data_IF_183356533726
#
_entry.id   IF_183356533726
#
_cell.length_a   1.000
_cell.length_b   1.000
_cell.length_c   1.000
_cell.angle_alpha   90.00
_cell.angle_beta   90.00
_cell.angle_gamma   90.00
#
_symmetry.space_group_name_H-M   'P 1'
#
loop_
_entity.id
_entity.type
_entity.pdbx_description
1 polymer ?
#
# COMPACT_ATOMS: atom_id res chain seq x y z
N UNK A 1 -10.76 0.04 -3.61
CA UNK A 1 -10.87 1.10 -3.12
C UNK A 1 -11.55 0.99 -1.90
N UNK A 2 -11.28 1.80 -0.53
CA UNK A 2 -11.76 1.48 0.75
C UNK A 2 -13.35 2.00 0.34
N UNK A 3 -14.02 1.38 1.18
CA UNK A 3 -15.28 2.32 1.03
C UNK A 3 -15.65 2.87 1.87
N UNK A 4 -16.43 3.91 1.24
CA UNK A 4 -16.51 5.52 1.75
C UNK A 4 -15.20 6.41 1.93
N UNK A 5 -14.41 6.41 1.49
CA UNK A 5 -13.54 6.89 0.91
C UNK A 5 -13.75 8.30 -0.13
N UNK A 6 -13.44 9.39 0.47
CA UNK A 6 -13.32 10.73 -0.37
C UNK A 6 -12.83 10.35 -2.03
N UNK A 7 -13.46 10.61 -2.97
CA UNK A 7 -13.07 10.59 -4.44
C UNK A 7 -12.00 10.87 -4.55
N UNK A 8 -11.76 12.69 -4.27
CA UNK A 8 -10.85 13.61 -4.38
C UNK A 8 -9.29 12.99 -3.59
N UNK A 9 -9.55 12.49 -2.34
CA UNK A 9 -8.38 12.27 -1.36
C UNK A 9 -7.87 11.59 -1.48
N UNK A 10 -6.31 11.81 -1.16
CA UNK A 10 -5.12 10.57 -1.81
C UNK A 10 -5.19 9.94 -0.65
N UNK A 11 -4.85 8.80 -1.30
CA UNK A 11 -4.84 7.47 -0.72
C UNK A 11 -3.52 7.23 -0.52
N UNK A 12 -3.06 6.52 1.07
CA UNK A 12 -1.87 6.25 1.24
C UNK A 12 -1.72 4.65 1.50
N UNK A 13 -1.08 4.18 0.72
CA UNK A 13 -0.63 2.54 0.88
C UNK A 13 0.50 2.30 1.32
N UNK A 14 0.72 1.41 2.45
CA UNK A 14 2.27 1.04 3.01
C UNK A 14 1.56 -0.71 3.08
N UNK A 15 2.88 -0.92 2.33
CA UNK A 15 3.48 -2.79 2.73
C UNK A 15 4.36 -3.02 3.55
N UNK A 16 4.47 -4.22 4.21
CA UNK A 16 5.65 -4.15 5.04
C UNK A 16 6.00 -6.00 4.87
N UNK A 17 7.02 -6.41 4.99
CA UNK A 17 7.52 -7.86 5.05
C UNK A 17 6.93 -8.48 6.28
N UNK A 18 7.38 -9.75 5.98
CA UNK A 18 7.26 -10.66 7.20
C UNK A 18 8.07 -9.93 8.74
N UNK A 19 9.12 -9.44 8.37
CA UNK A 19 9.83 -8.78 9.65
C UNK A 19 9.64 -7.53 10.08
N UNK A 20 8.09 -6.61 9.10
CA UNK A 20 8.29 -5.43 9.45
C UNK A 20 8.80 -4.27 8.66
N UNK A 21 9.59 -4.97 7.88
CA UNK A 21 10.33 -4.27 7.13
C UNK A 21 9.55 -3.46 6.06
N UNK A 22 9.22 -1.90 6.00
CA UNK A 22 8.75 -1.53 4.46
C UNK A 22 8.93 -1.74 3.45
N UNK A 23 8.60 -2.21 2.85
CA UNK A 23 8.94 -2.64 0.98
C UNK A 23 7.91 -2.36 -0.05
N UNK A 24 6.94 -1.49 0.14
CA UNK A 24 6.01 -0.40 -0.61
C UNK A 24 5.30 0.23 -0.16
N UNK A 25 5.79 1.15 -0.66
CA UNK A 25 4.86 2.97 -0.36
C UNK A 25 4.41 3.42 -1.43
N UNK A 26 2.75 3.99 -1.56
CA UNK A 26 2.70 4.44 -2.54
C UNK A 26 1.54 5.93 -1.85
N UNK A 27 1.97 7.02 -1.67
CA UNK A 27 1.49 8.20 -1.76
C UNK A 27 -0.17 8.69 -2.31
N UNK A 28 -0.36 8.23 -3.53
CA UNK A 28 -1.41 7.93 -4.69
C UNK A 28 -2.18 7.25 -4.82
N UNK A 29 -2.51 5.94 -3.79
CA UNK A 29 -2.59 4.52 -4.67
C UNK A 29 -3.67 4.93 -5.36
N UNK A 30 -3.84 4.28 -6.44
CA UNK A 30 -4.72 4.08 -7.54
C UNK A 30 -5.35 5.13 -8.29
N UNK A 31 -4.32 6.44 -7.68
CA UNK A 31 -4.59 7.51 -9.06
C UNK A 31 -3.52 7.33 -10.51
N UNK A 32 -4.53 7.51 -11.59
CA UNK A 32 -4.04 7.08 -12.87
C UNK A 32 -3.42 5.81 -12.90
N UNK A 33 -4.55 4.71 -12.24
CA UNK A 33 -3.93 3.41 -12.50
C UNK A 33 -2.98 2.58 -11.91
N UNK A 34 -1.85 3.13 -10.97
CA UNK A 34 -1.20 2.98 -10.50
C UNK A 34 -1.26 2.29 -9.12
N UNK A 35 -1.64 1.09 -9.27
CA UNK A 35 -2.01 -0.11 -8.30
C UNK A 35 -0.88 -1.23 -8.36
N UNK A 36 -0.78 -1.80 -6.63
CA UNK A 36 0.13 -2.81 -6.94
C UNK A 36 0.82 -3.82 -7.60
N UNK A 37 1.61 -4.42 -7.73
CA UNK A 37 1.58 -5.33 -8.64
C UNK A 37 2.20 -6.33 -8.28
N UNK A 38 2.81 -6.49 -7.10
CA UNK A 38 3.69 -7.71 -6.68
C UNK A 38 5.06 -7.40 -6.72
N UNK A 39 5.35 -5.83 -6.75
CA UNK A 39 7.18 -5.34 -6.58
C UNK A 39 7.47 -4.44 -5.35
N UNK A 40 8.51 -4.46 -5.06
CA UNK A 40 9.17 -3.57 -4.17
C UNK A 40 9.04 -2.17 -4.43
N UNK A 41 8.85 -1.25 -4.12
CA UNK A 41 9.43 0.05 -4.39
C UNK A 41 10.53 0.74 -3.52
N UNK A 42 10.47 0.35 -2.32
CA UNK A 42 11.72 1.34 -1.71
C UNK A 42 12.56 0.61 -1.58
N UNK A 43 13.45 2.04 -1.62
CA UNK A 43 14.72 2.47 -1.52
C UNK A 43 15.48 2.16 0.19
N UNK A 44 16.25 0.77 -0.02
CA UNK A 44 16.17 0.54 0.89
C UNK A 44 16.36 -1.27 1.04
N UNK A 45 15.75 -1.74 0.49
CA UNK A 45 15.37 -3.40 -0.02
C UNK A 45 16.44 -3.44 -0.91
N UNK A 46 17.36 -4.32 -0.98
CA UNK A 46 18.26 -4.73 -1.87
C UNK A 46 17.90 -5.30 -3.04
N UNK A 47 17.43 -4.73 -4.31
CA UNK A 47 16.67 -4.74 -5.17
C UNK A 47 15.42 -3.76 -5.25
N UNK A 48 15.43 -2.33 -5.65
CA UNK A 48 14.26 -1.89 -6.69
C UNK A 48 13.60 -3.00 -7.84
N UNK A 49 12.02 -2.93 -7.15
CA UNK A 49 11.65 -3.57 -8.60
C UNK A 49 11.46 -5.54 -8.41
N UNK A 50 11.78 -5.59 -7.21
CA UNK A 50 12.39 -7.30 -6.88
C UNK A 50 10.43 -7.89 -6.34
N UNK A 51 10.55 -8.64 -7.34
CA UNK A 51 9.08 -9.23 -6.97
C UNK A 51 8.71 -9.92 -5.84
N UNK A 52 7.55 -9.59 -4.93
CA UNK A 52 7.24 -9.99 -4.16
C UNK A 52 6.33 -11.54 -3.55
N UNK A 53 6.79 -12.65 -2.81
CA UNK A 53 6.29 -13.64 -2.83
C UNK A 53 5.40 -14.27 -1.28
N UNK A 54 4.61 -13.90 -0.93
CA UNK A 54 3.97 -14.55 -0.08
C UNK A 54 3.67 -13.79 0.51
N UNK A 55 2.98 -13.96 2.27
CA UNK A 55 1.90 -12.78 2.88
C UNK A 55 2.54 -11.58 3.43
N UNK A 56 2.01 -10.17 3.03
CA UNK A 56 2.62 -9.38 3.73
C UNK A 56 1.03 -8.44 3.98
N UNK A 57 1.75 -7.58 4.82
CA UNK A 57 1.15 -6.80 6.06
C UNK A 57 0.53 -5.69 5.32
N UNK A 58 -0.37 -5.02 5.28
CA UNK A 58 -0.79 -3.36 4.67
C UNK A 58 -1.52 -3.03 5.79
N UNK A 59 -1.33 -1.37 5.40
CA UNK A 59 -2.17 -0.22 5.58
C UNK A 59 -2.36 0.71 4.69
N UNK A 60 -3.97 0.78 4.70
CA UNK A 60 -4.38 1.67 3.90
C UNK A 60 -4.85 3.17 4.72
N UNK A 61 -4.25 4.13 4.34
CA UNK A 61 -4.35 5.86 4.97
C UNK A 61 -5.05 6.45 4.13
N UNK A 62 -6.22 6.98 4.47
CA UNK A 62 -7.00 7.90 3.64
C UNK A 62 -8.37 8.81 4.51
N UNK A 63 -8.63 9.90 3.67
CA UNK A 63 -9.60 10.66 4.19
C UNK A 63 -11.14 10.23 3.94
N UNK A 64 -11.94 10.23 5.15
CA UNK A 64 -13.47 10.27 5.22
C UNK A 64 -14.12 10.58 6.03
N UNK A 65 -14.99 11.72 5.63
CA UNK A 65 -15.98 13.04 6.66
C UNK A 65 -14.83 13.60 6.88
N UNK A 66 -13.62 14.29 6.24
CA UNK A 66 -12.82 15.39 6.30
C UNK A 66 -12.24 14.90 8.18
N UNK A 67 -12.10 12.90 8.32
CA UNK A 67 -11.18 12.27 8.92
C UNK A 67 -10.31 11.24 8.46
N UNK A 68 -8.96 11.54 8.96
CA UNK A 68 -8.10 10.34 8.12
C UNK A 68 -8.21 9.07 9.24
N UNK A 69 -8.50 8.20 8.39
CA UNK A 69 -8.99 6.63 8.67
C UNK A 69 -8.02 5.82 7.65
N UNK A 70 -7.92 4.58 8.95
CA UNK A 70 -6.66 3.77 8.58
C UNK A 70 -7.31 2.25 8.50
N UNK A 71 -7.19 1.59 7.26
CA UNK A 71 -7.74 0.46 7.44
C UNK A 71 -6.23 -0.60 6.82
N UNK A 72 -6.37 -1.98 7.85
CA UNK A 72 -5.15 -2.98 8.02
C UNK A 72 -5.46 -4.07 7.93
N UNK A 73 -4.54 -5.26 7.21
CA UNK A 73 -5.08 -6.23 6.77
C UNK A 73 -3.64 -6.92 5.99
N UNK A 74 -4.55 -8.45 5.63
CA UNK A 74 -2.90 -9.03 4.98
C UNK A 74 -3.37 -9.10 3.64
N UNK A 75 -2.55 -9.08 2.85
CA UNK A 75 -2.25 -9.49 1.53
C UNK A 75 -1.41 -10.31 1.37
N UNK A 76 -1.85 -11.43 0.64
CA UNK A 76 -1.19 -12.71 -0.73
C UNK A 76 -0.64 -12.46 -1.81
N UNK A 77 0.54 -12.51 -2.07
CA UNK A 77 1.02 -12.28 -3.28
C UNK A 77 1.71 -13.53 -3.70
N UNK A 78 1.02 -14.22 -5.08
CA UNK A 78 1.46 -15.54 -5.27
C UNK A 78 2.57 -15.23 -6.41
#
# INVERSE_FOLDING_TARGET
>A
MPEGAEANSPIHLLIFGQMGLKVYENEHYGKKGDYFRGYANTKGFIGNNKALHGTYFYIVCYSKHGKEEQQKGFLYVR
#
